data_IF_009089493272
#
_entry.id   IF_009089493272
#
_cell.length_a   1.000
_cell.length_b   1.000
_cell.length_c   1.000
_cell.angle_alpha   90.00
_cell.angle_beta   90.00
_cell.angle_gamma   90.00
#
_symmetry.space_group_name_H-M   'P 1'
#
loop_
_entity.id
_entity.type
_entity.pdbx_description
1 polymer ?
#
# COMPACT_ATOMS: atom_id res chain seq x y z
N UNK A 1 -20.15 -141.28 -24.51
CA UNK A 1 -19.82 -140.09 -23.54
C UNK A 1 -20.25 -139.30 -24.39
N UNK A 2 -21.31 -138.61 -24.12
CA UNK A 2 -21.82 -137.77 -24.30
C UNK A 2 -21.76 -136.22 -23.36
N UNK A 3 -20.67 -135.48 -23.51
CA UNK A 3 -20.31 -134.62 -22.82
C UNK A 3 -21.18 -133.08 -23.11
N UNK A 4 -21.39 -132.57 -22.15
CA UNK A 4 -22.76 -131.54 -22.26
C UNK A 4 -21.83 -130.05 -21.94
N UNK A 5 -21.38 -129.32 -22.66
CA UNK A 5 -20.51 -128.55 -22.74
C UNK A 5 -21.64 -126.63 -22.29
N UNK A 6 -21.46 -126.36 -21.58
CA UNK A 6 -22.10 -124.99 -21.03
C UNK A 6 -20.66 -123.65 -20.96
N UNK A 7 -21.12 -122.27 -21.32
CA UNK A 7 -20.48 -121.24 -21.69
C UNK A 7 -21.01 -120.19 -20.88
N UNK A 8 -20.06 -118.77 -20.47
CA UNK A 8 -20.43 -117.95 -19.30
C UNK A 8 -20.04 -116.70 -20.41
N UNK A 9 -20.47 -115.64 -20.22
CA UNK A 9 -19.62 -114.26 -20.55
C UNK A 9 -19.35 -113.61 -19.95
N UNK A 10 -17.27 -113.50 -19.85
CA UNK A 10 -16.85 -112.79 -18.90
C UNK A 10 -16.73 -111.33 -19.14
N UNK A 11 -17.39 -110.91 -20.48
CA UNK A 11 -17.40 -109.50 -20.32
C UNK A 11 -17.84 -108.72 -19.95
N UNK A 12 -17.45 -107.14 -19.36
CA UNK A 12 -17.89 -106.39 -18.80
C UNK A 12 -19.59 -105.75 -18.48
N UNK A 13 -20.16 -105.29 -17.88
CA UNK A 13 -21.83 -105.14 -17.80
C UNK A 13 -21.67 -104.08 -17.36
N UNK A 14 -22.32 -102.94 -17.48
CA UNK A 14 -22.62 -101.62 -17.12
C UNK A 14 -24.06 -102.18 -16.20
N UNK A 15 -23.90 -101.76 -14.75
CA UNK A 15 -25.16 -101.33 -14.06
C UNK A 15 -25.56 -100.02 -13.46
N UNK A 16 -26.87 -99.65 -14.06
CA UNK A 16 -27.01 -98.60 -13.28
C UNK A 16 -27.86 -98.61 -12.19
N UNK A 17 -26.92 -98.06 -11.03
CA UNK A 17 -28.24 -98.28 -9.71
C UNK A 17 -28.48 -96.46 -9.45
N UNK A 18 -29.96 -96.88 -8.95
CA UNK A 18 -30.42 -95.26 -8.49
C UNK A 18 -31.25 -95.59 -7.42
N UNK A 19 -30.50 -95.00 -5.84
CA UNK A 19 -31.04 -95.49 -4.41
C UNK A 19 -31.91 -93.81 -4.37
N UNK A 20 -33.14 -94.00 -3.78
CA UNK A 20 -34.21 -93.45 -3.54
C UNK A 20 -34.25 -93.14 -1.95
N UNK A 21 -34.39 -91.77 -1.45
CA UNK A 21 -34.51 -91.80 0.00
C UNK A 21 -33.50 -92.48 1.29
N UNK A 22 -32.56 -92.19 0.64
CA UNK A 22 -31.14 -92.86 1.43
C UNK A 22 -31.33 -91.46 2.29
N UNK A 23 -31.24 -91.63 4.10
CA UNK A 23 -30.74 -91.17 5.05
C UNK A 23 -29.33 -90.73 5.17
N UNK A 24 -28.65 -89.80 5.14
CA UNK A 24 -27.57 -89.40 5.63
C UNK A 24 -27.21 -89.46 6.95
N UNK A 25 -26.21 -89.25 7.66
CA UNK A 25 -25.57 -88.98 8.35
C UNK A 25 -26.74 -87.45 8.94
N UNK A 26 -27.39 -87.55 9.73
CA UNK A 26 -27.80 -86.08 9.92
C UNK A 26 -29.66 -86.38 9.71
N UNK A 27 -29.48 -87.52 8.87
CA UNK A 27 -31.37 -87.22 8.83
C UNK A 27 -31.73 -86.73 7.34
N UNK A 28 -30.84 -86.51 6.64
CA UNK A 28 -31.30 -85.80 5.41
C UNK A 28 -31.66 -86.53 4.28
N UNK A 29 -32.56 -87.12 3.79
CA UNK A 29 -32.98 -87.95 2.36
C UNK A 29 -32.28 -87.26 1.36
N UNK A 30 -31.36 -88.27 0.75
CA UNK A 30 -30.51 -87.70 -0.54
C UNK A 30 -30.77 -89.16 -1.66
N UNK A 31 -31.02 -88.81 -2.96
CA UNK A 31 -31.06 -89.48 -4.26
C UNK A 31 -29.87 -89.71 -4.64
N UNK A 32 -29.34 -90.86 -5.12
CA UNK A 32 -28.00 -91.10 -5.65
C UNK A 32 -27.82 -91.88 -6.80
N UNK A 33 -27.53 -91.40 -8.02
CA UNK A 33 -27.66 -92.18 -9.05
C UNK A 33 -25.85 -91.88 -9.44
N UNK A 34 -25.34 -93.77 -9.44
CA UNK A 34 -23.82 -94.04 -9.91
C UNK A 34 -24.47 -95.23 -11.17
N UNK A 35 -23.30 -95.31 -11.53
CA UNK A 35 -23.04 -96.34 -12.56
C UNK A 35 -22.00 -97.25 -12.01
N UNK A 36 -21.83 -98.75 -12.27
CA UNK A 36 -21.31 -99.73 -11.63
C UNK A 36 -20.84 -100.29 -12.92
N UNK A 37 -19.56 -100.92 -13.37
CA UNK A 37 -19.36 -101.81 -13.94
C UNK A 37 -18.73 -102.64 -13.75
N UNK A 38 -19.12 -104.01 -13.84
CA UNK A 38 -19.37 -105.11 -13.11
C UNK A 38 -18.59 -106.18 -14.17
N UNK A 39 -18.04 -107.12 -13.60
CA UNK A 39 -17.59 -108.20 -14.51
C UNK A 39 -17.71 -109.73 -13.81
N UNK A 40 -18.39 -110.72 -14.57
CA UNK A 40 -17.80 -112.33 -13.35
C UNK A 40 -16.35 -112.39 -13.58
N UNK A 41 -15.90 -112.82 -12.22
CA UNK A 41 -14.43 -112.68 -12.18
C UNK A 41 -13.90 -113.68 -12.42
N UNK A 42 -12.74 -113.54 -13.24
CA UNK A 42 -11.61 -114.82 -14.06
C UNK A 42 -10.81 -115.67 -12.63
N UNK A 43 -10.63 -115.15 -11.38
CA UNK A 43 -10.20 -115.95 -10.32
C UNK A 43 -10.54 -116.92 -9.90
N UNK A 44 -9.73 -117.82 -10.41
CA UNK A 44 -10.41 -119.71 -10.06
C UNK A 44 -10.48 -120.01 -8.73
N UNK A 45 -10.18 -118.69 -7.98
CA UNK A 45 -10.74 -118.68 -6.22
C UNK A 45 -12.17 -118.45 -6.15
N UNK A 46 -12.89 -117.48 -7.23
CA UNK A 46 -13.99 -116.75 -6.68
C UNK A 46 -14.80 -117.16 -7.84
N UNK A 47 -14.59 -117.57 -9.25
CA UNK A 47 -15.04 -117.61 -10.00
C UNK A 47 -16.42 -119.25 -10.11
N UNK A 48 -16.03 -120.24 -9.39
CA UNK A 48 -17.01 -121.27 -8.41
C UNK A 48 -17.99 -120.44 -8.22
N UNK A 49 -18.19 -119.17 -7.61
CA UNK A 49 -19.47 -118.58 -6.97
C UNK A 49 -19.96 -118.27 -7.96
N UNK A 50 -20.06 -117.67 -8.75
CA UNK A 50 -20.96 -117.37 -10.47
C UNK A 50 -21.19 -118.14 -10.88
N UNK A 51 -20.66 -119.40 -10.95
CA UNK A 51 -20.97 -120.90 -12.02
C UNK A 51 -22.02 -121.32 -10.82
N UNK A 52 -21.51 -121.94 -9.94
CA UNK A 52 -23.01 -122.41 -9.35
C UNK A 52 -24.06 -121.53 -9.22
N UNK A 53 -24.38 -120.14 -9.17
CA UNK A 53 -25.50 -119.10 -9.29
C UNK A 53 -25.91 -118.92 -10.55
N UNK A 54 -24.88 -118.26 -11.42
CA UNK A 54 -25.47 -117.93 -12.76
C UNK A 54 -25.31 -118.60 -13.82
N UNK A 55 -24.94 -120.15 -13.80
CA UNK A 55 -24.62 -120.39 -14.78
C UNK A 55 -25.95 -121.23 -15.42
N UNK A 56 -26.48 -120.94 -16.60
CA UNK A 56 -27.95 -121.12 -17.39
C UNK A 56 -28.78 -120.19 -16.92
N UNK A 57 -28.03 -118.94 -16.59
CA UNK A 57 -29.12 -117.98 -15.96
C UNK A 57 -29.09 -116.88 -17.31
N UNK A 58 -29.89 -116.07 -17.30
CA UNK A 58 -30.15 -114.74 -19.07
C UNK A 58 -29.17 -114.05 -17.54
N UNK A 59 -27.90 -113.24 -18.65
CA UNK A 59 -27.70 -111.96 -18.00
C UNK A 59 -28.45 -110.79 -17.60
N UNK A 60 -29.69 -110.26 -17.76
CA UNK A 60 -30.04 -109.85 -16.92
C UNK A 60 -30.57 -109.73 -15.46
N UNK A 61 -30.84 -111.00 -15.21
CA UNK A 61 -30.54 -111.78 -13.42
C UNK A 61 -29.31 -111.39 -12.52
N UNK A 62 -28.04 -111.77 -13.63
CA UNK A 62 -26.58 -111.61 -13.35
C UNK A 62 -27.15 -109.58 -12.91
N UNK A 63 -27.05 -109.14 -13.62
CA UNK A 63 -27.40 -107.59 -13.55
C UNK A 63 -27.85 -106.61 -12.52
N UNK A 64 -29.70 -107.97 -12.27
CA UNK A 64 -30.42 -107.49 -11.33
C UNK A 64 -29.71 -107.79 -9.64
N UNK A 65 -29.12 -108.99 -9.85
CA UNK A 65 -28.35 -109.58 -8.67
C UNK A 65 -27.60 -108.62 -7.82
N UNK A 66 -26.48 -108.31 -8.78
CA UNK A 66 -25.54 -106.82 -8.41
C UNK A 66 -25.81 -105.87 -8.28
N UNK A 67 -27.31 -105.01 -9.07
CA UNK A 67 -27.66 -104.28 -8.84
C UNK A 67 -28.79 -104.12 -7.87
N UNK A 68 -29.14 -105.02 -7.25
CA UNK A 68 -29.76 -105.02 -5.59
C UNK A 68 -29.08 -104.89 -4.43
N UNK A 69 -27.50 -105.91 -4.74
CA UNK A 69 -26.66 -105.29 -3.80
C UNK A 69 -25.56 -104.05 -3.54
N UNK A 70 -25.22 -103.99 -4.91
CA UNK A 70 -25.00 -102.29 -5.05
C UNK A 70 -25.80 -101.40 -4.05
N UNK A 71 -27.38 -101.42 -4.39
CA UNK A 71 -28.44 -100.69 -4.25
C UNK A 71 -27.82 -100.75 -2.19
N UNK A 72 -28.45 -102.17 -1.53
CA UNK A 72 -28.14 -101.99 -0.37
C UNK A 72 -26.85 -101.28 0.33
N UNK A 73 -25.07 -101.64 -0.22
CA UNK A 73 -24.11 -101.62 -0.18
C UNK A 73 -24.34 -99.67 -0.14
N UNK A 74 -24.48 -99.25 -0.66
CA UNK A 74 -24.50 -97.81 -1.27
C UNK A 74 -25.48 -97.20 -0.23
N UNK A 75 -26.90 -97.79 0.39
CA UNK A 75 -27.56 -97.24 1.22
C UNK A 75 -26.69 -97.02 2.73
N UNK A 76 -26.15 -98.36 3.05
CA UNK A 76 -25.31 -98.62 4.13
C UNK A 76 -24.54 -97.59 4.38
N UNK A 77 -23.46 -97.33 3.35
CA UNK A 77 -22.39 -96.37 3.24
C UNK A 77 -23.00 -94.69 3.46
N UNK A 78 -23.57 -94.61 2.94
CA UNK A 78 -24.84 -93.28 2.93
C UNK A 78 -24.99 -93.10 4.50
N UNK A 79 -25.38 -93.96 4.73
CA UNK A 79 -25.93 -93.60 6.05
C UNK A 79 -24.97 -93.13 7.00
N UNK A 80 -23.75 -93.26 6.89
CA UNK A 80 -22.22 -93.21 7.75
C UNK A 80 -21.90 -91.40 7.81
N UNK A 81 -21.97 -91.08 6.47
CA UNK A 81 -22.00 -89.72 5.74
C UNK A 81 -23.04 -88.41 5.87
N UNK A 82 -22.20 -87.32 6.12
CA UNK A 82 -23.16 -85.92 5.76
C UNK A 82 -23.15 -85.72 4.67
N UNK A 83 -24.23 -85.22 3.90
CA UNK A 83 -24.11 -84.64 2.58
C UNK A 83 -23.32 -83.63 1.65
N UNK A 84 -22.31 -82.94 2.87
CA UNK A 84 -21.27 -82.02 2.56
C UNK A 84 -20.25 -83.08 2.40
N UNK A 85 -19.75 -83.88 3.20
CA UNK A 85 -18.74 -84.94 2.47
C UNK A 85 -19.26 -85.62 1.27
N UNK A 86 -20.31 -85.78 1.10
CA UNK A 86 -20.77 -86.77 -0.41
C UNK A 86 -20.60 -85.69 -1.61
N UNK A 87 -20.88 -84.65 -1.43
CA UNK A 87 -21.04 -83.16 -2.39
C UNK A 87 -19.37 -83.14 -2.25
N UNK A 88 -18.38 -83.57 -1.59
CA UNK A 88 -16.73 -82.57 -1.37
C UNK A 88 -15.73 -83.07 -2.17
N UNK A 89 -15.79 -84.83 -1.44
CA UNK A 89 -15.07 -85.47 -1.88
C UNK A 89 -16.18 -86.66 -2.44
N UNK A 90 -16.34 -86.72 -3.77
CA UNK A 90 -17.16 -87.75 -4.31
C UNK A 90 -15.97 -88.75 -5.00
N UNK A 91 -14.55 -88.81 -4.83
CA UNK A 91 -13.56 -89.60 -5.03
C UNK A 91 -13.51 -90.14 -4.16
N UNK A 92 -13.31 -90.17 -3.34
CA UNK A 92 -13.35 -91.02 -1.92
C UNK A 92 -14.20 -91.46 -1.44
N UNK A 93 -15.56 -91.31 -1.15
CA UNK A 93 -16.67 -91.99 -1.44
C UNK A 93 -16.94 -93.11 -2.38
N UNK A 94 -16.53 -92.72 -3.82
CA UNK A 94 -16.76 -94.20 -4.38
C UNK A 94 -15.73 -94.80 -4.41
N UNK A 95 -14.74 -94.63 -3.95
CA UNK A 95 -13.23 -95.58 -3.16
C UNK A 95 -13.73 -96.29 -2.11
N UNK A 96 -14.37 -95.76 -0.49
CA UNK A 96 -14.81 -96.38 0.00
C UNK A 96 -16.35 -97.50 -0.44
N UNK A 97 -17.07 -97.21 -0.91
CA UNK A 97 -17.98 -97.91 -1.28
C UNK A 97 -17.75 -99.15 -2.67
N UNK A 98 -16.81 -98.82 -3.07
CA UNK A 98 -16.21 -100.08 -4.11
C UNK A 98 -15.25 -100.86 -3.20
N UNK A 99 -14.68 -100.71 -1.95
CA UNK A 99 -14.62 -101.17 -0.88
C UNK A 99 -14.87 -101.99 -0.35
N UNK A 100 -16.35 -102.14 -0.26
CA UNK A 100 -17.02 -103.07 1.18
C UNK A 100 -17.87 -103.73 -0.59
N UNK A 101 -18.42 -102.88 -1.02
CA UNK A 101 -19.21 -103.59 -2.62
C UNK A 101 -18.53 -104.76 -2.89
N UNK A 102 -16.62 -104.44 -3.08
CA UNK A 102 -16.00 -105.41 -3.72
C UNK A 102 -16.26 -106.83 -3.29
N UNK A 103 -16.05 -106.67 -1.77
CA UNK A 103 -16.31 -108.04 -0.64
C UNK A 103 -17.51 -108.52 -0.94
N UNK A 104 -18.75 -107.80 -1.06
CA UNK A 104 -19.85 -108.72 -1.31
C UNK A 104 -20.08 -109.22 -2.44
N UNK A 105 -19.26 -108.69 -3.81
CA UNK A 105 -19.66 -109.17 -5.48
C UNK A 105 -18.87 -110.24 -5.01
N UNK A 106 -17.65 -110.39 -4.58
CA UNK A 106 -16.91 -111.26 -4.46
C UNK A 106 -17.31 -112.71 -3.93
N UNK A 107 -18.38 -112.36 -3.08
CA UNK A 107 -18.92 -113.98 -2.41
C UNK A 107 -20.01 -114.45 -3.67
N UNK A 108 -20.28 -113.69 -4.68
CA UNK A 108 -21.59 -113.85 -5.52
C UNK A 108 -20.57 -114.62 -6.91
N UNK A 109 -18.95 -114.74 -6.97
CA UNK A 109 -17.95 -114.22 -7.90
C UNK A 109 -18.42 -113.66 -9.03
N UNK A 110 -18.60 -112.29 -8.89
CA UNK A 110 -18.80 -111.09 -9.59
C UNK A 110 -17.34 -109.97 -8.86
N UNK A 111 -16.70 -109.11 -9.74
CA UNK A 111 -15.78 -108.06 -9.59
C UNK A 111 -16.24 -107.46 -10.53
N UNK A 112 -16.04 -105.67 -9.32
CA UNK A 112 -16.38 -104.63 -9.59
C UNK A 112 -14.86 -104.05 -10.36
N UNK A 113 -15.46 -103.51 -11.66
CA UNK A 113 -14.26 -102.83 -12.56
C UNK A 113 -14.06 -101.07 -11.92
N UNK A 114 -15.21 -100.68 -12.20
CA UNK A 114 -15.39 -99.33 -11.66
C UNK A 114 -16.58 -99.02 -10.85
N UNK A 115 -17.17 -98.11 -9.79
CA UNK A 115 -18.22 -97.60 -9.70
C UNK A 115 -17.66 -95.66 -10.13
N UNK A 116 -18.82 -95.42 -10.49
CA UNK A 116 -18.88 -93.86 -10.98
C UNK A 116 -20.19 -93.06 -10.34
N UNK A 117 -20.57 -92.59 -9.56
CA UNK A 117 -20.93 -91.30 -9.37
C UNK A 117 -21.80 -90.26 -10.24
N UNK A 118 -23.00 -90.33 -10.61
CA UNK A 118 -23.13 -89.30 -11.81
C UNK A 118 -23.93 -88.30 -10.57
N UNK A 119 -24.85 -88.53 -10.12
CA UNK A 119 -25.68 -87.66 -9.35
C UNK A 119 -25.48 -87.50 -8.02
N UNK A 120 -25.67 -86.64 -7.22
CA UNK A 120 -26.64 -86.39 -5.68
C UNK A 120 -27.09 -85.75 -5.86
N UNK A 121 -28.26 -85.33 -5.45
CA UNK A 121 -29.51 -85.02 -5.20
C UNK A 121 -30.21 -84.65 -4.07
N UNK A 122 -30.69 -83.78 -2.77
CA UNK A 122 -31.64 -84.20 -1.45
C UNK A 122 -32.88 -83.61 -1.80
N UNK A 123 -33.60 -83.97 -1.09
CA UNK A 123 -35.44 -83.73 -1.40
C UNK A 123 -36.03 -82.47 -0.74
N UNK A 124 -35.10 -82.05 0.57
CA UNK A 124 -34.61 -80.94 1.03
C UNK A 124 -34.49 -79.43 0.79
N UNK A 125 -33.87 -79.27 -0.26
CA UNK A 125 -33.25 -78.32 -0.92
C UNK A 125 -32.18 -78.13 0.10
N UNK A 126 -31.13 -78.76 0.87
CA UNK A 126 -30.39 -79.22 1.81
C UNK A 126 -29.38 -78.17 1.33
N UNK A 127 -28.99 -78.93 -0.05
CA UNK A 127 -27.38 -78.53 -0.14
C UNK A 127 -27.52 -77.23 -1.25
N UNK A 128 -28.42 -76.95 -1.32
CA UNK A 128 -28.61 -75.47 -2.41
C UNK A 128 -29.31 -74.57 -0.86
N UNK A 129 -29.40 -74.72 -0.07
CA UNK A 129 -29.59 -73.73 1.21
C UNK A 129 -28.28 -73.43 2.06
N UNK A 130 -27.72 -74.84 1.83
CA UNK A 130 -26.42 -74.26 2.40
C UNK A 130 -25.25 -72.99 1.52
N UNK A 131 -25.40 -73.73 0.20
CA UNK A 131 -25.02 -73.00 -1.15
C UNK A 131 -25.41 -71.20 -0.77
N UNK A 132 -26.47 -70.79 -0.62
CA UNK A 132 -27.70 -69.45 -0.31
C UNK A 132 -26.39 -68.58 0.69
N UNK A 133 -26.28 -69.41 2.01
CA UNK A 133 -26.04 -69.52 3.28
C UNK A 133 -24.43 -68.67 2.98
N UNK A 134 -23.70 -69.63 2.45
CA UNK A 134 -22.50 -69.31 2.06
C UNK A 134 -21.68 -68.31 1.05
N UNK A 135 -22.32 -67.97 0.27
CA UNK A 135 -22.63 -66.75 -0.44
C UNK A 135 -23.43 -65.91 0.19
N UNK A 136 -24.33 -65.37 0.84
CA UNK A 136 -24.51 -64.33 1.60
C UNK A 136 -23.87 -63.88 2.38
N UNK A 137 -22.89 -65.21 3.11
CA UNK A 137 -21.38 -64.57 4.36
C UNK A 137 -20.47 -64.44 3.85
N UNK A 138 -19.79 -65.04 2.44
CA UNK A 138 -19.18 -64.31 1.57
C UNK A 138 -19.37 -62.71 0.98
N UNK A 139 -20.09 -62.49 0.56
CA UNK A 139 -21.31 -61.00 0.26
C UNK A 139 -20.85 -60.11 1.63
N UNK A 140 -21.54 -60.60 2.79
CA UNK A 140 -21.62 -59.82 3.56
C UNK A 140 -20.24 -59.25 4.31
N UNK A 141 -19.18 -60.11 4.33
CA UNK A 141 -17.70 -60.14 4.76
C UNK A 141 -17.13 -59.29 3.80
N UNK A 142 -17.24 -59.06 2.52
CA UNK A 142 -17.27 -58.30 1.70
C UNK A 142 -17.38 -57.08 1.70
N UNK A 143 -18.71 -56.89 2.25
CA UNK A 143 -19.34 -55.27 2.11
C UNK A 143 -18.65 -54.81 3.55
N UNK A 144 -18.50 -55.53 4.63
CA UNK A 144 -18.33 -55.50 5.63
C UNK A 144 -16.46 -54.79 5.70
N UNK A 145 -15.68 -55.26 4.74
CA UNK A 145 -14.17 -54.88 4.32
C UNK A 145 -14.12 -53.77 3.51
N UNK A 146 -15.41 -53.36 2.46
CA UNK A 146 -14.95 -52.36 1.57
C UNK A 146 -15.28 -51.10 2.89
N UNK A 147 -16.71 -51.33 3.56
CA UNK A 147 -17.23 -50.11 4.15
C UNK A 147 -16.17 -49.80 5.26
N UNK A 148 -14.99 -50.84 5.71
CA UNK A 148 -14.51 -50.42 6.98
C UNK A 148 -12.55 -49.70 5.86
N UNK A 149 -12.81 -50.22 4.96
CA UNK A 149 -11.70 -49.76 4.28
C UNK A 149 -11.73 -48.38 3.79
N UNK A 150 -13.04 -48.17 3.27
CA UNK A 150 -14.01 -46.96 3.05
C UNK A 150 -13.95 -45.62 3.91
N UNK A 151 -14.66 -46.19 5.41
CA UNK A 151 -14.25 -45.65 6.54
C UNK A 151 -12.83 -45.03 7.25
N UNK A 152 -12.04 -45.96 6.94
CA UNK A 152 -10.56 -45.64 7.29
C UNK A 152 -9.50 -44.32 6.41
N UNK A 153 -9.78 -45.01 5.26
CA UNK A 153 -9.46 -43.42 4.05
C UNK A 153 -10.02 -42.63 4.16
N UNK A 154 -11.77 -42.45 4.84
CA UNK A 154 -12.41 -40.81 4.96
C UNK A 154 -12.07 -40.43 6.28
N UNK A 155 -11.24 -41.35 7.18
CA UNK A 155 -10.47 -40.78 8.52
C UNK A 155 -9.08 -40.05 7.90
N UNK A 156 -8.31 -40.80 7.38
CA UNK A 156 -7.18 -40.28 6.93
C UNK A 156 -7.01 -39.10 6.13
N UNK A 157 -8.29 -39.01 5.33
CA UNK A 157 -8.21 -37.83 4.36
C UNK A 157 -8.83 -36.59 5.49
N UNK A 158 -9.64 -37.20 6.38
CA UNK A 158 -10.07 -35.59 7.24
C UNK A 158 -8.86 -35.60 8.58
N UNK A 159 -7.98 -36.31 8.75
CA UNK A 159 -6.64 -36.11 9.36
C UNK A 159 -5.59 -35.86 8.59
N UNK A 160 -5.49 -35.72 7.11
CA UNK A 160 -4.63 -35.07 6.53
C UNK A 160 -5.03 -33.50 6.09
N UNK A 161 -6.69 -33.26 5.96
CA UNK A 161 -6.94 -32.10 6.13
C UNK A 161 -6.78 -31.28 6.81
N UNK A 162 -7.13 -31.87 8.76
CA UNK A 162 -7.16 -30.90 9.41
C UNK A 162 -5.30 -31.13 9.90
N UNK A 163 -4.26 -31.86 9.64
CA UNK A 163 -3.43 -31.24 9.51
C UNK A 163 -2.59 -30.39 8.71
N UNK A 164 -3.11 -30.56 7.43
CA UNK A 164 -3.09 -29.23 6.62
C UNK A 164 -3.54 -27.54 6.54
N UNK A 165 -5.00 -27.71 7.18
CA UNK A 165 -5.40 -26.51 7.68
C UNK A 165 -4.73 -26.06 9.16
N UNK A 166 -3.91 -26.33 9.69
CA UNK A 166 -3.53 -26.11 11.17
C UNK A 166 -2.02 -25.79 10.20
N UNK A 167 -1.18 -26.51 9.42
CA UNK A 167 0.05 -25.98 8.90
C UNK A 167 -0.21 -24.42 8.10
N UNK A 168 -1.49 -24.39 7.10
CA UNK A 168 -2.16 -23.01 6.43
C UNK A 168 -1.64 -22.04 7.89
N UNK A 169 -2.64 -22.37 8.85
CA UNK A 169 -2.99 -21.48 10.34
C UNK A 169 -2.43 -21.04 10.75
N UNK A 170 -0.78 -21.73 10.74
CA UNK A 170 0.38 -21.38 11.58
C UNK A 170 1.20 -21.13 10.58
N UNK A 171 1.09 -21.06 9.19
CA UNK A 171 2.07 -19.85 8.60
C UNK A 171 1.73 -18.93 8.15
N UNK A 172 0.27 -18.53 8.17
CA UNK A 172 -0.51 -17.22 7.73
C UNK A 172 0.02 -16.36 9.78
N UNK A 173 -0.26 -17.13 10.57
CA UNK A 173 0.00 -16.53 12.00
C UNK A 173 1.95 -15.83 11.72
N UNK A 174 2.61 -16.68 11.74
CA UNK A 174 4.16 -16.28 11.45
C UNK A 174 4.14 -15.18 10.26
N UNK A 175 3.29 -15.24 9.31
CA UNK A 175 3.08 -14.12 8.34
C UNK A 175 3.17 -12.95 8.69
N UNK A 176 1.60 -12.80 9.74
CA UNK A 176 1.29 -11.27 10.08
C UNK A 176 1.87 -10.95 11.36
N UNK A 177 2.73 -11.99 11.67
CA UNK A 177 3.41 -11.97 12.82
C UNK A 177 5.05 -10.83 12.27
N UNK A 178 5.85 -11.57 11.12
CA UNK A 178 6.40 -10.81 10.41
C UNK A 178 6.23 -9.54 9.97
N UNK A 179 5.20 -9.62 9.33
CA UNK A 179 4.72 -7.99 8.70
C UNK A 179 4.57 -6.88 10.04
N UNK A 180 3.93 -7.38 11.20
CA UNK A 180 3.91 -6.75 12.36
C UNK A 180 4.94 -6.08 12.57
N UNK A 181 5.99 -7.29 12.96
CA UNK A 181 7.65 -6.86 12.94
C UNK A 181 7.91 -5.70 12.28
N UNK A 182 7.80 -6.24 10.68
CA UNK A 182 7.88 -5.10 10.08
C UNK A 182 8.07 -3.57 9.69
N UNK A 183 6.44 -3.85 10.13
CA UNK A 183 6.08 -2.40 10.43
C UNK A 183 6.43 -1.45 11.30
N UNK A 184 6.63 -2.23 12.35
CA UNK A 184 7.51 -1.45 13.52
C UNK A 184 8.65 -1.03 13.09
N UNK A 185 9.25 -2.08 12.90
CA UNK A 185 10.96 -1.30 12.20
C UNK A 185 10.62 -0.42 11.25
N UNK A 186 9.90 -0.31 10.64
CA UNK A 186 9.70 0.65 9.41
C UNK A 186 8.85 1.92 9.99
N UNK A 187 8.16 2.35 10.94
CA UNK A 187 7.78 3.11 11.96
C UNK A 187 8.87 3.84 12.23
N UNK A 188 10.11 3.13 13.58
CA UNK A 188 10.72 3.37 14.21
C UNK A 188 11.86 4.00 13.71
N UNK A 189 12.16 3.64 11.86
CA UNK A 189 13.42 4.18 11.26
C UNK A 189 12.82 5.35 10.47
N UNK A 190 11.60 6.12 10.35
CA UNK A 190 10.94 6.67 9.56
C UNK A 190 11.02 8.22 11.10
N UNK A 191 10.09 7.52 11.98
CA UNK A 191 10.52 8.48 13.50
C UNK A 191 11.91 9.14 13.32
N UNK A 192 12.78 7.93 13.18
CA UNK A 192 14.05 8.58 13.06
C UNK A 192 14.82 9.23 11.89
N UNK A 193 13.81 9.07 10.98
CA UNK A 193 14.78 10.15 9.62
C UNK A 193 14.13 11.13 10.08
N UNK A 194 12.81 11.43 10.25
CA UNK A 194 12.15 12.71 10.47
C UNK A 194 12.72 13.38 11.67
N UNK A 195 13.06 12.96 12.52
CA UNK A 195 13.60 13.46 13.66
C UNK A 195 14.98 13.96 13.56
N UNK A 196 15.52 13.66 12.52
CA UNK A 196 17.10 13.84 12.14
C UNK A 196 16.74 14.72 10.95
N UNK A 197 15.98 15.09 10.05
CA UNK A 197 15.76 15.50 9.16
C UNK A 197 14.82 17.28 10.12
N UNK A 198 13.82 16.97 10.68
CA UNK A 198 13.82 18.09 11.45
C UNK A 198 14.75 18.77 12.21
N UNK A 199 15.69 17.82 13.23
CA UNK A 199 16.70 18.12 13.53
C UNK A 199 17.88 19.62 12.52
N UNK A 200 18.28 18.72 11.55
CA UNK A 200 19.14 19.07 10.22
C UNK A 200 17.93 20.69 9.79
N UNK A 201 16.58 20.73 9.73
CA UNK A 201 16.09 22.03 9.45
C UNK A 201 16.16 22.95 10.70
N UNK A 202 15.79 22.33 11.87
CA UNK A 202 16.48 23.31 12.98
C UNK A 202 17.44 24.18 12.91
N UNK A 203 18.79 23.05 12.89
CA UNK A 203 19.80 23.43 13.22
C UNK A 203 20.39 24.66 11.65
N UNK A 204 19.97 24.44 10.44
CA UNK A 204 19.94 25.13 9.36
C UNK A 204 19.49 26.58 9.24
N UNK A 205 17.75 26.51 10.13
CA UNK A 205 17.15 27.83 9.94
C UNK A 205 17.92 28.85 11.09
N UNK A 206 18.52 27.90 12.37
CA UNK A 206 19.12 28.42 13.79
C UNK A 206 20.46 29.06 13.00
N UNK A 207 21.65 28.34 12.02
CA UNK A 207 22.78 29.16 11.21
C UNK A 207 22.26 30.11 10.64
N UNK A 208 21.16 30.47 9.42
CA UNK A 208 20.36 31.34 8.65
C UNK A 208 20.34 32.59 9.72
N UNK A 209 19.27 32.27 10.81
CA UNK A 209 19.16 33.28 11.83
C UNK A 209 20.61 33.96 12.79
N UNK A 210 21.57 33.37 12.97
CA UNK A 210 22.71 33.20 13.50
C UNK A 210 23.49 34.65 12.21
N UNK A 211 23.38 34.11 11.11
CA UNK A 211 23.90 34.62 9.89
C UNK A 211 22.97 36.35 9.53
N UNK A 212 22.02 36.09 9.51
CA UNK A 212 21.10 37.51 9.24
C UNK A 212 20.96 38.36 10.93
N UNK A 213 21.55 38.00 12.02
CA UNK A 213 21.57 38.95 13.15
C UNK A 213 23.37 39.43 12.76
N UNK A 214 23.98 38.62 12.74
CA UNK A 214 25.85 39.10 11.89
C UNK A 214 25.45 40.11 10.55
N UNK A 215 24.68 39.70 10.13
CA UNK A 215 24.69 41.04 8.76
C UNK A 215 23.79 41.80 9.45
N UNK A 216 22.85 41.91 10.27
CA UNK A 216 22.06 43.45 10.79
C UNK A 216 23.72 43.91 11.72
N UNK A 217 24.13 43.29 12.76
CA UNK A 217 24.96 43.86 13.25
C UNK A 217 25.93 45.61 12.29
N UNK A 218 26.66 44.02 11.15
CA UNK A 218 27.15 44.89 10.46
C UNK A 218 26.56 46.16 9.84
N UNK A 219 25.35 45.74 9.33
CA UNK A 219 24.65 47.22 8.47
C UNK A 219 24.49 48.15 9.32
N UNK A 220 24.38 47.70 10.74
CA UNK A 220 24.01 49.13 12.14
C UNK A 220 25.85 49.77 12.17
N UNK A 221 26.52 48.98 12.19
CA UNK A 221 28.03 49.50 11.84
C UNK A 221 28.03 50.65 10.96
N UNK A 222 27.79 49.87 9.70
CA UNK A 222 27.82 50.53 8.57
C UNK A 222 26.97 51.66 8.71
N UNK A 223 25.27 51.64 9.00
CA UNK A 223 25.13 52.88 9.04
C UNK A 223 25.28 53.93 9.88
N UNK A 224 25.94 53.47 11.60
CA UNK A 224 26.11 54.64 12.37
C UNK A 224 27.58 55.00 12.03
N UNK A 225 28.59 54.36 10.49
CA UNK A 225 30.08 55.24 10.41
C UNK A 225 29.25 56.06 9.30
N UNK A 226 28.22 55.88 8.40
CA UNK A 226 27.60 56.73 7.44
C UNK A 226 26.93 57.84 8.35
N UNK A 227 26.40 57.84 9.03
CA UNK A 227 25.50 58.90 9.81
C UNK A 227 26.72 59.72 10.42
N UNK A 228 27.53 58.91 11.16
CA UNK A 228 28.95 59.80 11.80
C UNK A 228 29.88 60.41 10.60
N UNK A 229 29.87 60.10 9.32
CA UNK A 229 30.57 60.70 7.77
C UNK A 229 29.71 62.20 7.58
N UNK A 230 27.86 61.62 7.29
CA UNK A 230 27.15 61.93 6.38
C UNK A 230 26.55 63.72 7.18
N UNK A 231 26.46 63.36 8.16
CA UNK A 231 25.67 63.91 9.45
C UNK A 231 26.64 65.05 10.41
N UNK A 232 27.25 63.88 11.23
CA UNK A 232 28.12 64.44 12.29
C UNK A 232 29.35 65.29 11.79
N UNK A 233 30.03 64.46 10.91
CA UNK A 233 31.12 65.65 10.45
C UNK A 233 30.96 66.58 9.53
N UNK A 234 30.02 66.71 8.95
CA UNK A 234 29.37 68.10 8.52
C UNK A 234 29.26 69.27 9.87
N UNK A 235 28.64 68.75 10.26
CA UNK A 235 27.56 69.53 11.35
C UNK A 235 28.90 70.12 12.76
N UNK A 236 29.66 69.06 12.80
CA UNK A 236 31.05 69.54 13.61
C UNK A 236 31.96 70.51 12.93
N UNK A 237 32.17 70.32 11.94
CA UNK A 237 32.70 71.34 10.32
C UNK A 237 32.34 72.80 10.66
N UNK A 238 31.11 72.66 10.72
CA UNK A 238 30.15 73.83 10.33
C UNK A 238 29.86 74.57 11.60
N UNK A 239 29.79 73.81 13.26
CA UNK A 239 29.82 74.01 14.00
C UNK A 239 31.58 74.78 14.73
N UNK A 240 32.35 73.98 14.22
CA UNK A 240 33.70 74.64 14.45
C UNK A 240 33.54 75.66 13.24
N UNK A 241 33.41 76.18 12.32
CA UNK A 241 33.36 76.96 11.48
C UNK A 241 32.74 78.27 12.10
N UNK A 242 31.21 78.26 12.33
CA UNK A 242 30.53 78.96 13.44
C UNK A 242 31.87 79.62 14.59
N UNK A 243 31.83 78.83 15.34
CA UNK A 243 32.74 78.72 16.47
C UNK A 243 33.84 80.28 16.19
N UNK A 244 34.19 79.77 14.90
CA UNK A 244 35.94 80.25 14.57
C UNK A 244 35.39 81.90 14.07
N UNK A 245 34.09 82.18 13.30
CA UNK A 245 33.12 82.92 12.86
C UNK A 245 33.24 83.91 13.94
N UNK A 246 32.65 83.10 15.08
CA UNK A 246 32.09 84.09 16.66
C UNK A 246 33.12 84.23 17.11
N UNK A 247 34.82 83.74 17.17
CA UNK A 247 35.74 84.37 17.93
C UNK A 247 36.31 85.77 17.24
N UNK A 248 36.50 85.31 15.73
CA UNK A 248 36.81 86.12 14.36
C UNK A 248 35.61 87.39 14.56
N UNK A 249 34.50 87.39 14.91
CA UNK A 249 33.41 88.87 14.97
C UNK A 249 33.72 89.57 16.41
N UNK A 250 34.26 88.63 17.37
CA UNK A 250 33.96 88.95 18.93
C UNK A 250 35.80 89.59 18.55
N UNK A 251 36.55 89.35 18.21
CA UNK A 251 37.96 90.23 18.31
C UNK A 251 37.25 91.39 17.39
N UNK A 252 36.94 91.68 15.81
CA UNK A 252 37.07 92.42 15.65
C UNK A 252 35.88 93.59 16.44
N UNK A 253 34.93 92.97 16.79
CA UNK A 253 33.78 94.13 17.74
C UNK A 253 34.61 94.63 19.19
N UNK A 254 36.08 93.75 19.67
CA UNK A 254 36.70 94.06 20.89
C UNK A 254 37.61 95.31 20.59
N UNK A 255 38.54 95.12 19.25
CA UNK A 255 38.98 96.39 18.45
C UNK A 255 38.54 97.02 18.24
N UNK A 256 36.91 97.18 17.42
CA UNK A 256 36.38 98.74 17.11
C UNK A 256 35.62 99.09 18.55
N UNK A 257 35.84 98.33 19.58
CA UNK A 257 35.55 98.65 20.51
C UNK A 257 36.59 99.64 22.17
N UNK A 258 37.28 99.11 21.26
CA UNK A 258 38.73 99.88 22.00
C UNK A 258 39.11 101.12 20.81
N UNK A 259 39.00 100.80 19.81
CA UNK A 259 38.86 102.05 18.99
C UNK A 259 37.85 103.30 19.44
N UNK A 260 36.22 102.97 19.99
CA UNK A 260 35.97 103.97 20.29
C UNK A 260 35.94 104.33 21.72
N UNK A 261 36.07 103.55 22.61
CA UNK A 261 36.93 104.13 23.89
C UNK A 261 38.40 104.99 23.25
N UNK A 262 38.99 104.71 22.45
CA UNK A 262 40.17 105.49 22.08
C UNK A 262 39.51 107.39 21.70
N UNK A 263 38.54 107.36 20.85
CA UNK A 263 38.24 108.38 20.02
C UNK A 263 37.41 108.98 21.56
N UNK A 264 36.03 108.43 21.93
CA UNK A 264 35.84 108.84 23.03
C UNK A 264 36.43 109.52 24.34
N UNK A 265 38.01 109.37 24.73
CA UNK A 265 39.58 109.81 25.51
C UNK A 265 39.59 110.63 24.84
N UNK A 266 40.22 110.73 23.50
CA UNK A 266 40.36 112.27 22.80
C UNK A 266 39.51 112.80 22.76
N UNK A 267 38.26 112.96 22.58
CA UNK A 267 37.18 113.88 22.76
C UNK A 267 36.98 114.00 24.20
N UNK A 268 37.33 113.24 24.84
CA UNK A 268 36.93 114.21 26.43
C UNK A 268 38.77 114.54 26.45
N UNK A 269 39.37 114.45 26.48
CA UNK A 269 40.95 115.22 26.25
C UNK A 269 40.54 117.20 25.57
N UNK A 270 40.29 116.61 23.99
CA UNK A 270 39.89 118.30 23.29
C UNK A 270 38.75 118.55 24.26
N UNK A 271 37.70 118.08 25.61
CA UNK A 271 36.59 119.08 26.17
C UNK A 271 37.26 119.53 26.94
N UNK A 272 38.43 118.71 28.15
CA UNK A 272 39.16 119.96 28.51
C UNK A 272 40.49 120.82 28.34
N UNK A 273 40.79 120.50 27.24
CA UNK A 273 41.55 122.04 26.74
C UNK A 273 41.17 123.25 26.11
N UNK A 274 39.77 122.77 25.09
CA UNK A 274 39.47 124.16 24.75
C UNK A 274 37.63 124.58 25.18
N UNK A 275 37.63 125.37 26.60
CA UNK A 275 36.78 125.60 27.10
C UNK A 275 35.96 126.56 26.06
N UNK A 276 34.57 126.67 26.12
CA UNK A 276 33.25 127.19 25.41
C UNK A 276 33.00 127.73 24.37
N UNK A 277 33.96 127.35 22.88
CA UNK A 277 33.59 127.30 21.73
C UNK A 277 33.53 126.21 21.12
N UNK A 278 33.61 125.24 21.56
CA UNK A 278 33.38 123.86 20.35
C UNK A 278 31.93 123.33 20.03
N UNK A 279 31.03 123.34 20.97
CA UNK A 279 29.32 123.02 20.60
C UNK A 279 29.14 123.69 19.18
N UNK A 280 29.46 124.74 18.64
CA UNK A 280 29.39 124.99 17.11
C UNK A 280 29.51 124.32 15.94
N UNK A 281 30.83 123.89 16.21
CA UNK A 281 31.67 122.97 14.73
C UNK A 281 30.89 121.79 15.21
N UNK A 282 30.18 121.11 16.11
CA UNK A 282 29.89 119.68 16.40
C UNK A 282 29.09 119.51 15.71
N UNK A 283 28.38 120.59 15.28
CA UNK A 283 26.22 120.32 14.75
C UNK A 283 26.96 119.79 13.22
N UNK A 284 27.71 120.95 12.80
CA UNK A 284 28.19 121.15 11.04
C UNK A 284 28.71 119.43 10.67
N UNK A 285 29.49 118.79 11.89
CA UNK A 285 29.90 117.34 11.94
C UNK A 285 29.01 116.23 11.78
N UNK A 286 28.15 116.43 12.71
CA UNK A 286 27.31 115.63 12.75
C UNK A 286 25.66 115.33 11.58
N UNK A 287 25.39 116.38 11.15
CA UNK A 287 24.61 116.22 10.09
C UNK A 287 25.10 116.15 8.62
N UNK A 288 26.79 115.66 8.91
CA UNK A 288 27.03 115.18 7.58
C UNK A 288 27.55 113.57 7.47
N UNK A 289 26.93 113.04 9.12
CA UNK A 289 27.27 111.74 9.10
C UNK A 289 25.74 111.13 8.88
N UNK A 290 24.48 112.00 9.43
CA UNK A 290 23.43 111.06 9.51
C UNK A 290 23.08 110.90 7.67
N UNK A 291 23.55 112.60 7.30
CA UNK A 291 23.23 112.23 5.80
C UNK A 291 23.78 110.91 4.61
N UNK A 292 24.81 110.15 5.59
CA UNK A 292 25.46 109.33 4.81
C UNK A 292 24.93 107.71 5.54
N UNK A 293 24.22 107.72 6.53
CA UNK A 293 23.86 106.70 7.18
C UNK A 293 22.23 106.43 6.44
N UNK A 294 21.94 107.45 6.37
CA UNK A 294 20.62 107.60 5.26
C UNK A 294 20.37 106.98 4.36
N UNK A 295 21.07 107.53 3.63
CA UNK A 295 21.48 106.59 2.17
C UNK A 295 22.07 105.21 2.18
N UNK A 296 22.16 104.92 2.82
CA UNK A 296 22.36 103.18 2.80
C UNK A 296 21.21 102.50 3.29
N UNK A 297 20.05 102.74 3.93
CA UNK A 297 19.33 102.24 3.70
C UNK A 297 18.27 101.84 2.41
N UNK A 298 18.06 102.28 1.36
CA UNK A 298 18.10 102.83 0.21
C UNK A 298 18.63 101.24 -1.12
N UNK A 299 19.24 100.02 0.00
CA UNK A 299 19.62 99.13 -0.97
C UNK A 299 19.57 97.84 -0.88
N UNK A 300 18.49 97.23 0.36
CA UNK A 300 18.18 95.73 0.65
C UNK A 300 16.94 95.54 0.64
N UNK A 301 15.92 95.52 -0.38
CA UNK A 301 14.98 94.61 -0.39
C UNK A 301 15.20 94.23 -1.98
N UNK A 302 16.09 92.59 -1.58
CA UNK A 302 15.91 91.63 -3.09
C UNK A 302 14.80 90.61 -2.41
N UNK A 303 13.40 90.77 -2.99
CA UNK A 303 12.76 89.59 -2.71
C UNK A 303 12.89 88.95 -3.88
N UNK A 304 13.41 87.95 -3.89
CA UNK A 304 13.37 86.78 -5.26
C UNK A 304 12.31 85.76 -4.59
N UNK A 305 11.24 86.08 -5.58
CA UNK A 305 10.88 85.04 -6.14
C UNK A 305 9.24 84.20 -5.03
N UNK A 306 8.13 85.30 -5.57
CA UNK A 306 7.22 84.44 -4.71
C UNK A 306 6.43 83.39 -5.96
N UNK A 307 6.08 82.35 -5.31
CA UNK A 307 5.40 81.14 -5.42
C UNK A 307 3.58 81.70 -5.92
N UNK A 308 3.35 81.74 -6.96
CA UNK A 308 2.21 81.97 -7.54
C UNK A 308 1.50 80.47 -8.03
N UNK A 309 0.34 80.20 -7.21
CA UNK A 309 -0.81 79.00 -7.64
C UNK A 309 -1.49 79.59 -8.25
N UNK A 310 -1.34 79.37 -9.41
CA UNK A 310 -2.27 79.52 -11.09
C UNK A 310 -3.70 78.50 -10.72
N UNK A 311 -4.83 78.83 -10.97
CA UNK A 311 -5.77 78.77 -10.87
C UNK A 311 -6.98 78.47 -12.14
N UNK A 312 -5.69 78.86 -13.10
CA UNK A 312 -5.99 77.94 -14.46
C UNK A 312 -7.09 79.24 -15.71
N UNK A 313 -6.82 80.22 -15.39
CA UNK A 313 -7.81 81.17 -16.58
C UNK A 313 -6.55 82.02 -17.29
N UNK A 314 -5.02 81.67 -17.44
CA UNK A 314 -4.58 82.87 -18.22
C UNK A 314 -3.91 83.95 -18.23
N UNK A 315 -4.63 84.99 -17.22
CA UNK A 315 -4.61 86.18 -17.03
C UNK A 315 -3.50 86.95 -15.62
N UNK A 316 -3.12 86.11 -15.07
CA UNK A 316 -2.58 86.11 -13.74
C UNK A 316 -0.80 86.96 -14.13
N UNK A 317 -0.71 87.00 -15.12
CA UNK A 317 0.95 87.61 -15.58
C UNK A 317 0.42 88.91 -15.77
N UNK A 318 -0.80 89.58 -16.79
CA UNK A 318 -1.21 90.74 -17.14
C UNK A 318 -1.59 91.76 -15.98
N UNK A 319 -2.04 91.69 -15.00
CA UNK A 319 -2.62 91.89 -13.59
C UNK A 319 -0.97 92.64 -12.72
N UNK A 320 -0.10 92.11 -13.37
CA UNK A 320 1.40 92.01 -12.69
C UNK A 320 1.56 93.09 -13.62
N UNK A 321 2.00 93.36 -14.65
CA UNK A 321 2.68 94.81 -15.11
C UNK A 321 1.89 96.11 -15.09
N UNK A 322 0.38 96.18 -14.86
CA UNK A 322 -0.16 97.37 -14.62
C UNK A 322 -0.09 97.50 -13.36
N UNK A 323 0.36 97.08 -12.27
CA UNK A 323 0.56 97.03 -11.20
C UNK A 323 1.92 97.95 -10.20
N UNK A 324 2.61 97.69 -11.33
CA UNK A 324 4.19 99.07 -11.19
C UNK A 324 4.03 100.20 -10.93
N UNK A 325 3.00 101.20 -12.02
CA UNK A 325 2.72 102.23 -11.93
C UNK A 325 1.99 102.90 -10.83
N UNK A 326 0.76 101.86 -10.57
CA UNK A 326 0.15 102.44 -9.36
C UNK A 326 0.86 102.14 -8.02
N UNK A 327 2.10 101.34 -7.82
CA UNK A 327 2.55 100.73 -6.22
C UNK A 327 3.70 102.28 -6.04
N UNK A 328 4.14 102.78 -7.63
CA UNK A 328 5.05 103.61 -7.48
C UNK A 328 4.48 105.07 -7.15
N UNK A 329 3.08 105.24 -8.23
CA UNK A 329 2.29 106.30 -7.50
C UNK A 329 1.64 106.78 -6.00
N UNK A 330 1.68 105.44 -5.35
CA UNK A 330 1.16 105.26 -4.14
C UNK A 330 2.50 105.69 -3.12
N UNK A 331 3.64 105.46 -3.40
CA UNK A 331 5.05 105.46 -2.65
C UNK A 331 4.75 106.86 -2.94
N UNK A 332 5.22 107.57 -4.32
CA UNK A 332 5.42 108.70 -4.47
C UNK A 332 4.38 109.98 -3.33
N UNK A 333 3.19 109.41 -3.41
CA UNK A 333 1.86 109.96 -2.83
C UNK A 333 2.29 110.04 -1.20
N UNK A 334 2.97 108.54 -0.90
CA UNK A 334 2.89 108.81 0.92
C UNK A 334 4.26 109.09 1.14
N UNK A 335 5.37 109.14 -0.04
CA UNK A 335 6.76 110.77 0.56
C UNK A 335 6.02 111.65 0.55
N UNK A 336 5.36 112.27 -0.66
CA UNK A 336 4.65 113.69 -0.59
C UNK A 336 4.02 114.22 1.05
N UNK A 337 2.87 112.91 1.44
CA UNK A 337 2.32 113.05 3.07
C UNK A 337 3.04 112.80 3.93
N UNK A 338 4.11 112.11 3.68
CA UNK A 338 5.09 112.22 5.32
C UNK A 338 6.45 113.11 4.62
N UNK A 339 6.96 113.68 3.57
CA UNK A 339 7.89 114.54 3.51
C UNK A 339 7.71 115.93 3.52
N UNK A 340 6.60 115.89 2.57
CA UNK A 340 5.95 117.70 2.14
C UNK A 340 6.71 117.98 0.75
N UNK A 341 7.47 116.92 0.40
CA UNK A 341 8.44 117.14 -1.29
C UNK A 341 7.44 117.10 -2.44
N UNK A 342 6.77 117.95 -2.89
CA UNK A 342 6.02 118.23 -4.68
C UNK A 342 6.91 117.76 -5.48
N UNK A 343 6.60 116.53 -5.98
CA UNK A 343 7.71 116.12 -7.18
C UNK A 343 6.67 116.06 -8.25
N UNK A 344 5.39 116.64 -8.64
CA UNK A 344 4.32 116.27 -9.38
C UNK A 344 3.94 117.41 -10.56
N UNK A 345 4.89 118.51 -10.10
CA UNK A 345 4.56 120.00 -10.58
C UNK A 345 4.57 120.16 -11.96
N UNK A 346 5.50 119.53 -12.69
CA UNK A 346 5.94 120.34 -14.04
C UNK A 346 5.96 119.70 -15.31
N UNK A 347 4.82 118.81 -15.35
CA UNK A 347 4.92 117.70 -16.74
C UNK A 347 3.47 118.26 -17.31
N UNK A 348 2.54 119.15 -17.55
CA UNK A 348 2.03 119.38 -18.37
C UNK A 348 1.69 120.28 -19.08
N UNK A 349 2.59 120.88 -20.32
CA UNK A 349 2.33 122.02 -21.54
C UNK A 349 3.15 121.44 -22.31
N UNK A 350 2.35 121.24 -23.48
CA UNK A 350 2.03 121.63 -25.09
C UNK A 350 2.01 120.21 -25.74
N UNK A 351 1.27 120.86 -26.41
CA UNK A 351 0.59 120.18 -27.82
C UNK A 351 1.88 119.47 -28.99
N UNK A 352 1.41 118.59 -29.48
CA UNK A 352 0.99 118.79 -31.13
C UNK A 352 1.95 117.62 -31.61
N UNK A 353 0.66 117.05 -32.88
CA UNK A 353 0.62 116.06 -33.73
C UNK A 353 1.90 115.04 -34.33
N UNK A 354 2.52 114.05 -34.89
CA UNK A 354 1.58 113.73 -36.35
C UNK A 354 1.86 111.83 -36.79
N UNK A 355 1.66 111.43 -36.67
CA UNK A 355 1.37 110.40 -37.74
C UNK A 355 2.46 109.99 -38.47
N UNK A 356 1.90 108.22 -38.70
CA UNK A 356 2.34 106.85 -39.69
C UNK A 356 3.50 106.05 -39.31
N UNK A 357 3.44 104.80 -39.12
CA UNK A 357 3.82 103.55 -39.60
C UNK A 357 5.14 103.14 -39.79
N UNK A 358 4.93 101.52 -39.69
CA UNK A 358 6.06 100.97 -40.77
C UNK A 358 6.37 99.77 -39.72
N UNK A 359 5.08 98.75 -39.33
CA UNK A 359 5.34 97.56 -40.08
C UNK A 359 6.54 96.25 -39.62
N UNK A 360 6.43 95.63 -38.89
CA UNK A 360 6.42 93.94 -39.21
C UNK A 360 8.51 93.98 -39.33
N UNK A 361 8.82 92.64 -38.64
CA UNK A 361 8.04 91.41 -38.39
C UNK A 361 9.08 90.09 -37.95
N UNK A 362 8.45 89.69 -37.15
CA UNK A 362 9.02 87.82 -37.32
C UNK A 362 10.12 87.66 -37.16
N UNK A 363 10.47 86.55 -36.05
CA UNK A 363 9.55 85.43 -35.88
C UNK A 363 10.44 84.73 -34.88
N UNK A 364 9.81 83.80 -34.11
CA UNK A 364 10.04 81.76 -34.49
C UNK A 364 11.49 81.37 -33.94
N UNK A 365 11.91 81.03 -33.71
CA UNK A 365 10.97 79.81 -32.61
C UNK A 365 11.40 78.72 -32.10
N UNK A 366 11.06 77.96 -30.92
CA UNK A 366 11.33 76.56 -30.86
C UNK A 366 12.80 75.76 -31.29
N UNK A 367 12.66 74.76 -29.79
CA UNK A 367 13.04 73.70 -29.57
C UNK A 367 12.47 72.69 -30.67
N UNK A 368 13.28 71.92 -31.10
CA UNK A 368 14.00 70.57 -30.58
C UNK A 368 14.87 70.15 -31.04
#
# INVERSE_FOLDING_TARGET
ILETTKTMDLRTMPVPVEVRNAYSKGGTPLNIQAIANIKVSNDPKIVGNAIERFLDRDRSEITRVARETLEGNLRGVVATLTPEQLNEDRLQFAERIAEDVSRDLAKLGLQLDILKIQSVSDDVDYLNSIGRKQIAMIRRDAEIAESNAKAEAEQIEADCQRQSEIAKTESLTLTVKKENELRKIKAELEQQARSEEERTKAAAKEARARAEQLLQTVRAELERLRLEADEVLPAEAQRQAKELIAKGNAASLSENAQAEALVNDMLSQVWQETGKDAAELFYLQQISMILRESAKVTEQVKLENIKVIDSGDGKSIASLVNAYPEIFRQFLNNVNQTLGIDVTGNFNNKNGKEVIAGNREQGIGNRK
#
